data_IF_927574263229
#
_entry.id   IF_927574263229
#
_cell.length_a   1.000
_cell.length_b   1.000
_cell.length_c   1.000
_cell.angle_alpha   90.00
_cell.angle_beta   90.00
_cell.angle_gamma   90.00
#
_symmetry.space_group_name_H-M   'P 1'
#
loop_
_entity.id
_entity.type
_entity.pdbx_description
1 polymer ?
#
# COMPACT_ATOMS: atom_id res chain seq x y z
N UNK A 1 18.61 11.53 -4.33
CA UNK A 1 18.90 10.22 -4.00
C UNK A 1 18.88 9.73 -3.00
N UNK A 2 19.65 10.80 -1.61
CA UNK A 2 19.84 10.17 -0.16
C UNK A 2 18.38 10.45 0.19
N UNK A 3 17.53 11.30 0.25
CA UNK A 3 16.53 11.85 0.58
C UNK A 3 15.23 11.00 0.53
N UNK A 4 14.89 10.51 -1.23
CA UNK A 4 14.19 9.32 -1.00
C UNK A 4 14.18 8.38 -0.43
N UNK A 5 15.71 7.58 -0.55
CA UNK A 5 15.98 6.45 0.53
C UNK A 5 15.37 6.77 2.06
N UNK A 6 15.22 7.90 2.34
CA UNK A 6 15.29 7.97 4.03
C UNK A 6 13.75 8.22 3.83
N UNK A 7 12.90 8.52 2.86
CA UNK A 7 11.26 8.47 2.82
C UNK A 7 11.26 7.52 2.64
N UNK A 8 11.04 6.41 2.11
CA UNK A 8 11.27 4.85 1.97
C UNK A 8 11.24 4.58 3.23
N UNK A 9 12.44 4.36 4.12
CA UNK A 9 12.64 4.10 5.06
C UNK A 9 11.68 4.78 6.25
N UNK A 10 11.69 5.59 5.80
CA UNK A 10 10.30 6.34 7.07
C UNK A 10 9.08 5.82 6.78
N UNK A 11 8.55 5.73 5.64
CA UNK A 11 7.39 5.31 5.32
C UNK A 11 7.49 3.68 6.08
N UNK A 12 8.37 2.43 5.80
CA UNK A 12 8.04 1.82 6.29
C UNK A 12 8.02 1.52 7.78
N UNK A 13 9.02 2.14 8.44
CA UNK A 13 9.01 2.07 9.81
C UNK A 13 7.61 2.88 10.41
N UNK A 14 7.21 3.78 9.65
CA UNK A 14 5.98 4.19 10.16
C UNK A 14 4.28 3.52 10.10
N UNK A 15 4.62 2.98 8.95
CA UNK A 15 3.48 1.90 8.67
C UNK A 15 3.82 0.89 9.72
N UNK A 16 4.72 -0.03 9.91
CA UNK A 16 5.13 -1.14 10.88
C UNK A 16 4.68 -0.54 11.84
N UNK A 17 4.99 0.43 12.59
CA UNK A 17 4.67 0.64 14.08
C UNK A 17 3.15 1.24 14.23
N UNK A 18 2.85 1.84 12.89
CA UNK A 18 1.20 2.07 13.34
C UNK A 18 0.68 0.34 13.42
N UNK A 19 1.01 -0.27 11.82
CA UNK A 19 0.05 -1.62 12.42
C UNK A 19 0.09 -2.33 13.68
N UNK A 20 1.78 -2.49 14.15
CA UNK A 20 1.77 -2.75 15.56
C UNK A 20 1.07 -2.32 16.73
N UNK A 21 0.51 -0.78 16.48
CA UNK A 21 -0.09 -0.18 17.22
C UNK A 21 -1.45 -0.39 17.54
N UNK A 22 -1.94 -0.74 16.13
CA UNK A 22 -3.46 -1.14 15.68
C UNK A 22 -3.28 -2.68 16.20
N UNK A 23 -2.51 -3.20 16.52
CA UNK A 23 -2.72 -4.83 16.92
C UNK A 23 -3.17 -4.50 18.83
N UNK A 24 -2.08 -3.74 19.27
CA UNK A 24 -1.74 -4.02 20.56
C UNK A 24 -3.29 -2.87 21.43
N UNK A 25 -3.82 -1.89 20.65
CA UNK A 25 -5.08 -1.33 21.00
C UNK A 25 -6.55 -1.62 20.40
N UNK A 26 -6.38 -2.80 19.42
CA UNK A 26 -7.93 -2.85 18.90
C UNK A 26 -8.86 -3.51 19.88
N UNK A 27 -8.71 -4.29 21.03
CA UNK A 27 -9.42 -4.03 22.19
C UNK A 27 -10.21 -2.90 22.29
N UNK A 28 -9.28 -1.82 22.46
CA UNK A 28 -10.01 -0.45 23.28
C UNK A 28 -10.54 0.47 21.65
N UNK A 29 -10.06 0.19 20.61
CA UNK A 29 -10.66 0.75 19.76
C UNK A 29 -12.14 0.35 19.52
N UNK A 30 -12.49 -1.41 19.29
CA UNK A 30 -13.42 -2.23 18.90
C UNK A 30 -14.61 -1.65 20.37
N UNK A 31 -14.02 -1.42 21.21
CA UNK A 31 -15.22 -1.04 22.62
C UNK A 31 -16.00 0.02 22.06
N UNK A 32 -15.56 1.05 21.47
CA UNK A 32 -16.18 1.46 21.10
C UNK A 32 -16.75 1.77 19.71
N UNK A 33 -16.66 0.77 18.96
CA UNK A 33 -17.17 0.61 17.39
C UNK A 33 -18.37 1.51 17.31
N UNK A 34 -19.31 1.50 17.97
CA UNK A 34 -20.55 1.93 17.85
C UNK A 34 -20.60 3.53 17.32
N UNK A 35 -19.44 4.07 18.20
CA UNK A 35 -19.49 5.91 17.94
C UNK A 35 -18.97 6.25 16.71
N UNK A 36 -18.34 5.05 15.89
CA UNK A 36 -17.71 4.77 14.81
C UNK A 36 -16.17 5.70 14.21
N UNK A 37 -16.52 6.80 15.12
CA UNK A 37 -15.32 8.08 15.17
C UNK A 37 -13.63 7.42 14.95
N UNK A 38 -13.85 6.52 16.08
CA UNK A 38 -11.85 6.52 16.17
C UNK A 38 -11.84 5.54 14.78
N UNK A 39 -12.36 4.37 14.46
CA UNK A 39 -12.28 3.93 13.06
C UNK A 39 -11.98 4.37 12.14
N UNK A 40 -13.02 5.59 11.80
CA UNK A 40 -13.03 6.84 10.70
C UNK A 40 -11.82 7.75 10.69
N UNK A 41 -11.30 8.27 12.08
CA UNK A 41 -10.02 8.93 11.79
C UNK A 41 -8.94 8.30 11.49
N UNK A 42 -8.80 7.00 12.10
CA UNK A 42 -7.78 6.32 11.84
C UNK A 42 -7.67 5.52 10.21
N UNK A 43 -8.83 5.52 9.04
CA UNK A 43 -8.93 5.22 8.11
C UNK A 43 -8.44 6.21 7.37
N UNK A 44 -8.72 7.19 7.88
CA UNK A 44 -8.62 8.91 7.07
C UNK A 44 -7.09 9.61 7.33
N UNK A 45 -6.75 9.12 8.77
CA UNK A 45 -5.32 9.34 9.04
C UNK A 45 -4.56 8.49 7.95
N UNK A 46 -4.89 7.26 7.39
CA UNK A 46 -4.19 6.48 6.93
C UNK A 46 -4.07 7.12 5.51
N UNK A 47 -5.43 7.03 5.11
CA UNK A 47 -5.11 7.76 3.42
C UNK A 47 -5.09 9.20 3.30
N UNK A 48 -4.42 10.09 4.47
CA UNK A 48 -3.74 10.85 3.95
C UNK A 48 -2.30 10.86 3.97
N UNK A 49 -1.99 9.60 4.87
CA UNK A 49 -0.40 9.19 5.11
C UNK A 49 -0.33 8.95 3.83
N UNK A 50 -1.23 7.78 3.16
CA UNK A 50 -0.48 7.14 1.71
C UNK A 50 -0.59 8.34 0.85
N UNK A 51 -1.65 9.24 0.78
CA UNK A 51 -1.23 10.61 -0.49
C UNK A 51 -0.03 11.09 -0.26
N UNK A 52 0.26 11.29 0.66
CA UNK A 52 1.47 12.23 0.98
C UNK A 52 2.60 11.17 0.07
N UNK A 53 2.83 10.10 0.89
CA UNK A 53 3.82 9.31 0.31
C UNK A 53 3.63 8.98 -1.33
N UNK A 54 2.61 8.41 -1.88
CA UNK A 54 2.40 8.82 -3.16
C UNK A 54 2.20 10.12 -3.72
N UNK A 55 2.33 11.17 -3.41
CA UNK A 55 3.04 12.71 -4.33
C UNK A 55 4.51 12.21 -4.01
N UNK A 56 5.16 11.96 -3.15
CA UNK A 56 6.76 11.37 -3.41
C UNK A 56 7.11 10.59 -4.07
N UNK A 57 6.61 9.83 -4.19
CA UNK A 57 6.37 8.47 -4.96
C UNK A 57 6.48 8.94 -6.64
N UNK A 58 5.25 9.93 -7.03
CA UNK A 58 5.22 10.73 -8.37
C UNK A 58 6.57 11.88 -8.69
N UNK A 59 6.78 12.68 -7.78
CA UNK A 59 8.22 13.32 -7.65
C UNK A 59 9.20 12.52 -7.82
N UNK A 60 9.61 10.99 -7.86
CA UNK A 60 10.67 10.15 -7.96
C UNK A 60 10.44 9.40 -9.60
N UNK A 61 9.28 9.34 -9.43
CA UNK A 61 9.24 8.48 -10.70
C UNK A 61 9.26 8.85 -12.32
N UNK A 62 8.83 10.73 -11.84
CA UNK A 62 9.51 11.46 -13.18
C UNK A 62 8.66 11.05 -14.53
N UNK A 63 8.22 10.05 -14.82
CA UNK A 63 7.47 9.83 -16.15
C UNK A 63 6.16 8.88 -16.22
N UNK A 64 5.25 9.39 -17.18
CA UNK A 64 4.27 9.74 -17.39
C UNK A 64 3.07 8.88 -16.98
N UNK A 65 3.27 7.72 -17.25
CA UNK A 65 2.12 6.80 -16.36
C UNK A 65 1.98 6.02 -15.02
N UNK A 66 2.68 6.03 -15.09
CA UNK A 66 3.03 5.22 -13.42
C UNK A 66 2.69 6.74 -12.44
N UNK A 67 3.44 7.91 -13.10
CA UNK A 67 3.04 9.23 -12.13
C UNK A 67 1.44 9.50 -11.98
N UNK A 68 1.06 9.23 -13.14
CA UNK A 68 -0.51 9.05 -13.25
C UNK A 68 -1.32 8.34 -12.25
N UNK A 69 -0.84 6.98 -11.60
CA UNK A 69 -1.72 6.40 -11.06
C UNK A 69 -1.17 6.92 -9.85
N UNK A 70 -0.20 7.18 -9.39
CA UNK A 70 0.35 7.99 -8.33
C UNK A 70 -0.75 8.75 -7.80
N UNK A 71 -0.80 9.70 -8.95
CA UNK A 71 -1.71 11.06 -8.74
C UNK A 71 -2.93 10.94 -8.26
N UNK A 72 -3.67 9.84 -9.69
CA UNK A 72 -5.37 9.32 -8.91
C UNK A 72 -5.32 8.82 -7.95
N UNK A 73 -4.20 7.99 -7.13
CA UNK A 73 -4.25 7.53 -6.02
C UNK A 73 -4.66 8.36 -4.94
N UNK A 74 -3.39 9.54 -5.14
CA UNK A 74 -3.34 10.63 -4.14
C UNK A 74 -4.67 11.08 -4.10
N UNK A 75 -5.47 11.40 -5.50
CA UNK A 75 -6.24 12.04 -5.39
C UNK A 75 -7.50 11.61 -4.23
N UNK A 76 -7.96 10.03 -4.90
CA UNK A 76 -8.63 9.30 -4.17
C UNK A 76 -8.64 9.04 -2.79
N UNK A 77 -7.35 9.04 -1.93
CA UNK A 77 -7.31 8.82 -0.77
C UNK A 77 -7.77 10.07 -0.46
N UNK A 78 -7.48 11.25 -1.00
CA UNK A 78 -8.07 12.56 -0.86
C UNK A 78 -9.52 12.70 -0.36
N UNK A 79 -10.15 12.67 -1.54
CA UNK A 79 -11.33 12.49 -1.64
C UNK A 79 -11.82 11.37 -0.29
N UNK A 80 -11.66 10.30 -0.14
CA UNK A 80 -12.18 9.45 1.22
C UNK A 80 -11.62 9.95 1.86
N UNK A 81 -10.54 10.37 2.50
CA UNK A 81 -10.48 11.07 3.77
C UNK A 81 -11.40 12.42 4.42
N UNK A 82 -11.49 12.99 3.37
CA UNK A 82 -12.36 14.07 3.66
C UNK A 82 -13.46 13.45 4.05
N UNK A 83 -14.50 12.54 2.91
CA UNK A 83 -15.62 12.35 2.83
C UNK A 83 -15.49 11.41 4.34
N UNK A 84 -14.87 10.49 4.77
CA UNK A 84 -14.78 10.05 5.98
C UNK A 84 -14.87 11.21 7.29
N UNK A 85 -13.70 12.24 7.43
CA UNK A 85 -13.64 13.11 8.45
C UNK A 85 -15.18 14.16 8.17
N UNK A 86 -15.61 14.08 7.44
CA UNK A 86 -17.33 15.08 6.74
C UNK A 86 -18.42 14.35 7.79
N UNK A 87 -17.97 13.35 8.51
CA UNK A 87 -19.31 12.52 8.84
C UNK A 87 -20.55 13.36 9.52
N UNK A 88 -19.96 14.31 10.84
CA UNK A 88 -21.10 15.31 11.23
C UNK A 88 -21.85 15.52 10.30
N UNK A 89 -21.51 15.88 9.11
CA UNK A 89 -22.33 16.37 7.84
C UNK A 89 -23.23 15.41 7.41
N UNK A 90 -22.65 14.19 6.69
CA UNK A 90 -22.56 12.96 5.96
C UNK A 90 -24.01 11.75 6.88
N UNK A 91 -23.33 11.52 7.53
CA UNK A 91 -23.46 10.73 8.55
C UNK A 91 -23.28 9.41 8.30
N UNK A 92 -21.79 9.41 8.21
CA UNK A 92 -20.56 8.29 7.66
C UNK A 92 -21.42 7.13 8.95
N UNK A 93 -21.64 5.86 8.47
CA UNK A 93 -21.75 4.87 9.94
C UNK A 93 -20.67 4.25 9.26
N UNK A 94 -20.19 2.94 10.44
CA UNK A 94 -19.15 2.08 10.76
C UNK A 94 -19.63 1.20 9.17
N UNK A 95 -20.59 0.80 8.70
CA UNK A 95 -20.42 0.02 7.43
C UNK A 95 -19.83 0.98 6.43
N UNK A 96 -20.27 2.09 6.32
CA UNK A 96 -19.79 3.40 4.78
C UNK A 96 -18.22 3.34 5.22
N UNK A 97 -17.47 3.65 6.36
CA UNK A 97 -16.27 3.55 6.45
C UNK A 97 -15.67 2.31 5.76
N UNK A 98 -15.65 1.26 6.08
CA UNK A 98 -15.50 -0.15 5.88
C UNK A 98 -15.24 -0.40 4.14
N UNK A 99 -16.54 -0.05 3.78
CA UNK A 99 -16.63 -0.07 2.13
C UNK A 99 -15.79 0.70 1.65
N UNK A 100 -15.68 2.01 1.76
CA UNK A 100 -14.51 3.51 1.63
C UNK A 100 -13.19 2.85 1.79
N UNK A 101 -13.06 1.79 2.89
CA UNK A 101 -11.65 1.72 2.92
C UNK A 101 -11.68 0.21 2.63
N UNK A 102 -12.73 -0.56 2.04
CA UNK A 102 -12.19 -1.48 0.99
C UNK A 102 -11.96 -1.37 -0.04
N UNK A 103 -13.24 -0.33 -0.64
CA UNK A 103 -12.89 0.18 -1.78
C UNK A 103 -11.54 0.54 -2.68
N UNK A 104 -11.03 1.32 -1.57
CA UNK A 104 -9.60 2.02 -1.42
C UNK A 104 -8.59 0.99 -1.82
N UNK A 105 -8.68 0.18 -1.29
CA UNK A 105 -7.60 -0.77 -0.86
C UNK A 105 -7.75 -1.69 -2.32
N UNK A 106 -9.23 -2.45 -2.74
CA UNK A 106 -9.02 -2.74 -4.03
C UNK A 106 -8.65 -2.45 -5.11
N UNK A 107 -8.79 -0.82 -5.15
CA UNK A 107 -8.51 0.08 -6.30
C UNK A 107 -6.84 -0.18 -6.30
N UNK A 108 -6.62 0.36 -5.13
CA UNK A 108 -5.03 0.39 -4.75
C UNK A 108 -4.23 -0.97 -4.96
N UNK A 109 -4.45 -2.14 -4.65
CA UNK A 109 -3.88 -3.33 -4.79
C UNK A 109 -4.36 -4.22 -6.48
N UNK A 110 -5.18 -3.46 -6.70
CA UNK A 110 -5.84 -3.75 -8.09
C UNK A 110 -4.34 -3.21 -9.75
N UNK A 111 -4.36 -2.00 -9.27
CA UNK A 111 -2.71 -1.21 -10.11
C UNK A 111 -1.64 -2.02 -9.65
N UNK A 112 -1.39 -2.20 -8.48
CA UNK A 112 0.12 -2.47 -7.91
C UNK A 112 0.24 -4.12 -8.40
N UNK A 113 -0.65 -4.89 -8.66
CA UNK A 113 -0.97 -6.44 -8.94
C UNK A 113 -0.70 -6.23 -10.80
N UNK A 114 -1.30 -5.16 -11.47
CA UNK A 114 -1.33 -4.70 -12.79
C UNK A 114 0.08 -4.19 -13.12
N UNK A 115 0.73 -3.36 -12.46
CA UNK A 115 2.16 -3.28 -12.36
C UNK A 115 3.51 -4.37 -12.25
N UNK A 116 2.76 -5.37 -11.19
CA UNK A 116 3.63 -6.58 -10.91
C UNK A 116 3.72 -7.59 -12.04
N UNK A 117 2.77 -7.33 -12.50
CA UNK A 117 2.18 -8.28 -13.62
C UNK A 117 3.05 -7.89 -14.85
N UNK A 118 3.34 -6.66 -15.15
CA UNK A 118 3.77 -6.36 -16.02
C UNK A 118 5.28 -6.41 -16.07
N UNK A 119 5.86 -6.23 -14.60
CA UNK A 119 7.30 -6.66 -14.24
C UNK A 119 7.56 -8.06 -14.17
N UNK A 120 6.86 -9.10 -14.53
CA UNK A 120 6.91 -10.54 -15.05
C UNK A 120 6.84 -10.83 -16.10
N UNK A 121 6.54 -10.36 -17.07
CA UNK A 121 6.65 -10.30 -18.37
C UNK A 121 7.95 -9.60 -18.94
N UNK A 122 8.57 -8.86 -17.91
CA UNK A 122 10.13 -8.28 -17.96
C UNK A 122 10.76 -9.37 -17.64
N UNK A 123 10.64 -10.21 -16.71
CA UNK A 123 11.37 -11.25 -15.86
C UNK A 123 12.18 -10.70 -14.86
N UNK A 124 11.65 -9.54 -14.33
CA UNK A 124 11.90 -9.10 -12.90
C UNK A 124 11.09 -9.85 -11.96
N UNK A 125 11.62 -9.91 -11.15
CA UNK A 125 10.64 -11.11 -10.05
C UNK A 125 10.16 -10.01 -8.67
N UNK A 126 8.95 -9.99 -8.72
CA UNK A 126 7.80 -9.13 -8.09
C UNK A 126 6.76 -10.23 -7.09
N UNK A 127 7.57 -11.38 -6.52
CA UNK A 127 6.56 -12.42 -5.76
C UNK A 127 5.72 -12.04 -5.20
N UNK A 128 6.76 -11.58 -4.06
CA UNK A 128 6.05 -11.06 -2.82
C UNK A 128 4.65 -10.04 -2.53
N UNK A 129 5.02 -9.10 -3.57
CA UNK A 129 4.03 -8.18 -4.05
C UNK A 129 2.78 -8.80 -4.51
N UNK A 130 2.65 -9.46 -5.64
CA UNK A 130 1.90 -10.21 -6.00
C UNK A 130 1.26 -10.98 -5.04
N UNK A 131 1.58 -12.15 -3.92
CA UNK A 131 1.17 -12.42 -3.18
C UNK A 131 0.44 -11.49 -2.18
N UNK A 132 0.83 -10.59 -1.91
CA UNK A 132 0.26 -9.35 -1.16
C UNK A 132 -1.10 -9.06 -1.08
N UNK A 133 -0.73 -8.33 -2.54
CA UNK A 133 -1.98 -7.91 -3.23
C UNK A 133 -3.01 -8.77 -3.67
N UNK A 134 -2.84 -9.69 -3.41
CA UNK A 134 -3.68 -11.05 -3.45
C UNK A 134 -4.37 -11.27 -2.14
N UNK A 135 -3.36 -11.44 -1.14
CA UNK A 135 -3.71 -11.44 0.32
C UNK A 135 -5.29 -10.02 0.56
N UNK A 136 -4.08 -8.52 0.43
CA UNK A 136 -5.12 -7.58 0.48
C UNK A 136 -6.51 -7.57 0.08
N UNK A 137 -6.34 -8.16 -1.83
CA UNK A 137 -8.27 -8.12 -1.99
C UNK A 137 -8.50 -9.49 -1.54
N UNK A 138 -8.43 -10.37 -0.99
CA UNK A 138 -9.16 -11.06 -0.43
C UNK A 138 -9.97 -10.59 1.21
N UNK A 139 -8.67 -10.13 1.58
CA UNK A 139 -9.34 -9.02 3.26
C UNK A 139 -10.46 -8.05 2.86
N UNK A 140 -9.89 -7.06 1.41
CA UNK A 140 -11.03 -6.37 1.19
C UNK A 140 -11.98 -6.46 0.78
N UNK A 141 -12.23 -7.83 0.20
CA UNK A 141 -13.77 -8.75 -0.05
C UNK A 141 -14.52 -8.93 1.21
N UNK A 142 -13.42 -9.71 2.45
CA UNK A 142 -13.93 -9.91 3.48
C UNK A 142 -14.35 -8.60 4.45
N UNK A 143 -13.93 -8.07 4.00
CA UNK A 143 -14.62 -6.34 4.96
C UNK A 143 -15.79 -5.62 4.29
N UNK A 144 -16.19 -6.25 2.75
CA UNK A 144 -17.71 -5.94 2.13
C UNK A 144 -18.36 -6.66 2.76
N UNK A 145 -18.14 -7.87 2.64
CA UNK A 145 -19.05 -8.89 2.71
C UNK A 145 -19.54 -9.20 4.07
N UNK A 146 -18.81 -8.53 5.69
CA UNK A 146 -19.25 -8.24 6.87
C UNK A 146 -18.41 -6.76 7.41
N UNK A 147 -19.47 -5.96 6.68
CA UNK A 147 -19.29 -3.99 7.08
C UNK A 147 -19.59 -4.00 8.70
N UNK A 148 -20.20 -4.86 9.78
CA UNK A 148 -20.60 -4.28 10.88
C UNK A 148 -19.83 -4.18 11.92
N UNK A 149 -20.49 -3.44 13.08
CA UNK A 149 -19.47 -3.16 14.47
C UNK A 149 -19.20 -4.66 14.74
N UNK A 150 -19.70 -5.29 15.13
CA UNK A 150 -19.67 -6.48 15.61
C UNK A 150 -18.06 -7.31 15.63
N UNK A 151 -17.93 -7.06 14.48
CA UNK A 151 -16.49 -7.46 14.05
C UNK A 151 -15.55 -6.75 14.11
N UNK A 152 -15.57 -5.49 14.40
CA UNK A 152 -14.80 -4.24 15.04
C UNK A 152 -13.63 -4.85 15.03
N UNK A 153 -13.23 -5.57 15.70
CA UNK A 153 -11.89 -6.43 16.66
C UNK A 153 -11.03 -7.05 15.26
N UNK A 154 -11.97 -7.96 14.17
CA UNK A 154 -12.02 -8.44 12.88
C UNK A 154 -11.06 -7.81 12.04
N UNK A 155 -11.83 -6.99 12.02
CA UNK A 155 -11.75 -5.41 11.19
C UNK A 155 -10.12 -4.94 11.22
N UNK A 156 -10.02 -4.39 12.44
CA UNK A 156 -8.48 -3.92 13.33
C UNK A 156 -7.73 -4.78 12.72
N UNK A 157 -7.50 -5.97 12.91
CA UNK A 157 -6.77 -7.25 12.57
C UNK A 157 -6.19 -7.05 11.26
N UNK A 158 -7.53 -7.25 10.59
CA UNK A 158 -7.06 -6.92 9.06
C UNK A 158 -6.13 -5.56 8.41
N UNK A 159 -6.81 -4.32 9.37
CA UNK A 159 -6.06 -3.58 8.95
C UNK A 159 -4.43 -2.97 9.12
N UNK A 160 -4.20 -3.80 10.35
CA UNK A 160 -2.80 -4.39 11.19
C UNK A 160 -1.80 -5.27 10.06
N UNK A 161 -2.90 -5.69 9.83
CA UNK A 161 -1.96 -7.28 8.76
C UNK A 161 -1.67 -6.25 7.08
N UNK A 162 -2.75 -5.18 6.63
CA UNK A 162 -2.57 -4.49 5.83
C UNK A 162 -1.23 -3.54 5.77
N UNK A 163 -1.51 -2.85 6.46
CA UNK A 163 -0.02 -1.97 7.24
C UNK A 163 0.94 -2.78 6.99
N UNK A 164 1.47 -3.81 7.93
CA UNK A 164 2.60 -4.67 7.86
C UNK A 164 2.99 -5.26 6.48
N UNK A 165 2.10 -5.86 5.81
CA UNK A 165 2.28 -6.47 4.76
C UNK A 165 3.02 -5.58 2.97
N UNK A 166 1.88 -4.67 3.35
CA UNK A 166 1.86 -3.66 1.92
C UNK A 166 3.70 -2.71 1.95
N UNK A 167 3.85 -2.51 3.28
CA UNK A 167 5.19 -2.29 3.07
C UNK A 167 5.99 -2.79 3.04
N UNK A 168 6.26 -3.98 3.69
CA UNK A 168 7.22 -5.13 4.02
C UNK A 168 7.77 -5.80 3.04
N UNK A 169 6.69 -6.45 2.17
CA UNK A 169 6.51 -7.11 0.67
C UNK A 169 7.66 -6.80 -0.36
N UNK A 170 6.62 -5.30 -0.23
CA UNK A 170 7.31 -4.07 -1.69
C UNK A 170 8.99 -4.07 -1.63
N UNK A 171 9.37 -4.04 0.03
CA UNK A 171 10.41 -3.70 0.71
C UNK A 171 11.39 -4.60 0.05
N UNK A 172 10.94 -5.65 0.75
CA UNK A 172 12.16 -6.93 0.81
C UNK A 172 11.90 -7.12 -1.38
N UNK A 173 10.90 -7.05 -1.75
CA UNK A 173 10.76 -7.41 -3.18
C UNK A 173 12.00 -6.70 -3.95
N UNK A 174 11.98 -5.64 -3.84
CA UNK A 174 12.95 -4.24 -3.83
C UNK A 174 14.45 -4.47 -3.96
N UNK A 175 14.35 -5.36 -2.57
CA UNK A 175 16.07 -5.72 -2.49
C UNK A 175 16.32 -7.04 -3.35
N UNK A 176 15.53 -8.04 -4.06
CA UNK A 176 15.51 -8.84 -5.16
C UNK A 176 15.85 -8.27 -6.21
N UNK A 177 15.03 -7.59 -6.51
CA UNK A 177 14.52 -6.49 -7.70
C UNK A 177 15.90 -5.87 -8.15
N UNK A 178 16.64 -5.29 -7.17
CA UNK A 178 18.17 -4.69 -7.77
C UNK A 178 19.03 -5.72 -7.28
N UNK A 179 18.97 -6.72 -6.78
CA UNK A 179 20.22 -7.90 -7.20
C UNK A 179 20.11 -9.28 -8.36
N UNK A 180 18.61 -8.19 -8.99
CA UNK A 180 18.91 -9.05 -10.29
C UNK A 180 19.12 -8.54 -11.14
N UNK A 181 18.44 -7.14 -10.97
CA UNK A 181 19.39 -5.63 -11.63
C UNK A 181 20.85 -5.95 -12.16
N UNK A 182 21.53 -6.04 -10.52
CA UNK A 182 22.85 -5.83 -10.79
C UNK A 182 23.63 -7.44 -11.43
N UNK A 183 23.07 -8.18 -11.43
CA UNK A 183 23.50 -9.68 -11.93
C UNK A 183 23.21 -9.36 -13.64
N UNK A 184 22.38 -8.57 -14.10
CA UNK A 184 21.74 -9.06 -15.73
C UNK A 184 23.26 -7.55 -16.03
N UNK A 185 23.38 -6.56 -15.57
CA UNK A 185 24.56 -5.82 -15.86
C UNK A 185 25.67 -5.77 -15.77
N UNK A 186 25.97 -6.75 -14.82
CA UNK A 186 27.30 -7.84 -15.12
C UNK A 186 27.45 -8.53 -15.82
N UNK A 187 26.29 -9.52 -16.24
CA UNK A 187 26.59 -10.13 -17.66
C UNK A 187 26.50 -9.61 -18.73
N UNK A 188 25.96 -8.45 -19.29
CA UNK A 188 26.26 -7.60 -20.21
C UNK A 188 27.59 -7.17 -20.50
N UNK A 189 28.07 -7.05 -19.16
CA UNK A 189 29.60 -6.12 -19.35
C UNK A 189 30.59 -7.52 -19.32
N UNK A 190 30.24 -8.50 -19.28
CA UNK A 190 30.90 -9.66 -19.38
C UNK A 190 31.19 -10.25 -21.11
N UNK A 191 29.51 -9.84 -21.58
CA UNK A 191 29.45 -9.98 -22.99
C UNK A 191 30.13 -9.48 -23.78
N UNK A 192 30.65 -7.52 -23.29
CA UNK A 192 30.99 -6.68 -24.10
C UNK A 192 32.31 -6.74 -24.14
N UNK A 193 32.76 -7.32 -23.16
CA UNK A 193 34.81 -7.65 -22.82
C UNK A 193 34.75 -8.75 -24.11
N UNK A 194 34.20 -10.07 -24.01
CA UNK A 194 34.56 -11.01 -24.93
C UNK A 194 34.25 -10.52 -26.65
N UNK A 195 33.10 -10.09 -26.72
CA UNK A 195 33.46 -9.16 -28.25
C UNK A 195 34.63 -8.22 -28.51
N UNK A 196 34.71 -7.67 -27.84
CA UNK A 196 35.69 -6.66 -27.40
C UNK A 196 37.42 -7.22 -27.74
N UNK A 197 37.73 -8.50 -27.52
CA UNK A 197 38.85 -9.20 -26.81
C UNK A 197 38.53 -10.36 -28.56
N UNK A 198 37.51 -10.68 -29.72
CA UNK A 198 37.55 -10.87 -30.56
C UNK A 198 38.15 -10.27 -31.44
N UNK A 199 37.82 -8.96 -31.72
CA UNK A 199 38.32 -7.88 -32.54
C UNK A 199 39.30 -7.54 -32.81
#
# INVERSE_FOLDING_TARGET
MKVFKAIKAFKLVLFIVWGILVFIFKDKIAEHSEEHFRLAILVACLMFAYSVFDIFDMIEKKKTFAAHTSFFNCLIQIVFGIIILADPLIRVNYATVCIIWAVWSICREGQELAEDLERFKEHIPAYLNVIESIIVLVLSFMLIANPHPEHAELHLILLGFELILGVLFPHVDYFFIRKHEAKKLAEKQKEEVVIADEQ
#
